data_IF_962409431824
#
_entry.id   IF_962409431824
#
_cell.length_a   1.000
_cell.length_b   1.000
_cell.length_c   1.000
_cell.angle_alpha   90.00
_cell.angle_beta   90.00
_cell.angle_gamma   90.00
#
_symmetry.space_group_name_H-M   'P 1'
#
loop_
_entity.id
_entity.type
_entity.pdbx_description
1 polymer ?
#
# COMPACT_ATOMS: atom_id res chain seq x y z
N UNK A 1 -16.30 -60.27 -57.95
CA UNK A 1 -16.40 -59.16 -57.02
C UNK A 1 -17.28 -58.99 -55.54
N UNK A 2 -17.19 -60.17 -54.54
CA UNK A 2 -18.32 -60.09 -53.64
C UNK A 2 -18.23 -58.68 -53.28
N UNK A 3 -19.42 -58.04 -52.74
CA UNK A 3 -20.18 -56.91 -52.05
C UNK A 3 -19.65 -57.41 -51.00
N UNK A 4 -19.61 -58.06 -50.12
CA UNK A 4 -19.40 -59.15 -48.68
C UNK A 4 -18.67 -58.06 -47.85
N UNK A 5 -17.88 -57.66 -48.26
CA UNK A 5 -17.07 -57.09 -47.28
C UNK A 5 -17.31 -55.45 -47.42
N UNK A 6 -17.85 -54.75 -48.15
CA UNK A 6 -18.12 -53.32 -48.54
C UNK A 6 -18.96 -52.86 -47.54
N UNK A 7 -20.62 -53.50 -47.39
CA UNK A 7 -21.62 -52.91 -46.64
C UNK A 7 -21.36 -52.88 -45.19
N UNK A 8 -20.50 -53.68 -44.19
CA UNK A 8 -20.54 -53.85 -42.90
C UNK A 8 -18.86 -52.93 -42.53
N UNK A 9 -18.10 -52.82 -43.37
CA UNK A 9 -16.86 -51.57 -43.56
C UNK A 9 -17.31 -50.62 -43.57
N UNK A 10 -18.19 -50.12 -44.56
CA UNK A 10 -18.68 -48.51 -44.60
C UNK A 10 -19.51 -48.36 -43.86
N UNK A 11 -20.48 -49.38 -43.10
CA UNK A 11 -21.46 -48.51 -42.29
C UNK A 11 -20.85 -48.97 -41.00
N UNK A 12 -19.98 -49.33 -40.30
CA UNK A 12 -18.40 -49.86 -39.42
C UNK A 12 -17.77 -48.30 -39.22
N UNK A 13 -17.16 -47.36 -40.53
CA UNK A 13 -16.38 -46.54 -40.71
C UNK A 13 -17.65 -45.42 -40.92
N UNK A 14 -18.28 -45.05 -40.71
CA UNK A 14 -19.56 -44.39 -40.66
C UNK A 14 -20.41 -44.15 -39.86
N UNK A 15 -20.38 -45.24 -38.85
CA UNK A 15 -20.62 -45.23 -37.74
C UNK A 15 -19.59 -44.89 -36.47
N UNK A 16 -18.36 -44.87 -36.83
CA UNK A 16 -17.23 -44.67 -36.06
C UNK A 16 -16.91 -43.03 -36.14
N UNK A 17 -17.35 -42.98 -37.18
CA UNK A 17 -17.30 -41.21 -37.89
C UNK A 17 -18.49 -40.40 -37.08
N UNK A 18 -19.69 -40.79 -37.39
CA UNK A 18 -20.50 -40.04 -36.36
C UNK A 18 -20.77 -40.15 -35.15
N UNK A 19 -20.04 -41.37 -33.85
CA UNK A 19 -19.69 -41.61 -32.84
C UNK A 19 -18.63 -40.73 -32.86
N UNK A 20 -17.72 -40.32 -33.07
CA UNK A 20 -16.30 -39.38 -33.32
C UNK A 20 -17.05 -37.89 -33.46
N UNK A 21 -18.13 -37.61 -34.70
CA UNK A 21 -18.05 -36.28 -34.60
C UNK A 21 -19.04 -36.18 -33.51
N UNK A 22 -20.24 -36.71 -33.25
CA UNK A 22 -21.52 -36.64 -32.04
C UNK A 22 -21.20 -36.57 -30.87
N UNK A 23 -20.07 -37.38 -30.40
CA UNK A 23 -19.72 -37.21 -29.10
C UNK A 23 -17.94 -36.45 -28.97
N UNK A 24 -17.20 -36.61 -30.16
CA UNK A 24 -16.12 -35.90 -30.12
C UNK A 24 -16.05 -34.16 -29.96
N UNK A 25 -17.07 -33.87 -30.40
CA UNK A 25 -17.49 -32.26 -30.79
C UNK A 25 -17.48 -31.76 -29.23
N UNK A 26 -18.94 -32.44 -28.61
CA UNK A 26 -19.19 -31.70 -27.26
C UNK A 26 -18.05 -32.33 -26.43
N UNK A 27 -17.44 -33.67 -26.36
CA UNK A 27 -16.92 -33.91 -25.33
C UNK A 27 -15.12 -32.57 -25.76
N UNK A 28 -14.98 -32.19 -27.06
CA UNK A 28 -13.98 -31.18 -26.87
C UNK A 28 -14.31 -30.21 -26.90
N UNK A 29 -15.30 -29.65 -26.60
CA UNK A 29 -15.83 -27.72 -26.35
C UNK A 29 -16.29 -28.23 -24.54
N UNK A 30 -16.48 -29.38 -24.11
CA UNK A 30 -16.20 -29.38 -22.85
C UNK A 30 -14.82 -29.53 -21.95
N UNK A 31 -14.25 -30.26 -22.58
CA UNK A 31 -12.81 -29.88 -21.89
C UNK A 31 -12.40 -28.52 -22.34
N UNK A 32 -12.20 -27.80 -23.42
CA UNK A 32 -12.07 -26.50 -23.92
C UNK A 32 -12.63 -25.81 -23.01
N UNK A 33 -13.64 -25.52 -22.69
CA UNK A 33 -14.24 -24.87 -21.10
C UNK A 33 -13.93 -24.71 -20.20
N UNK A 34 -13.56 -26.44 -19.75
CA UNK A 34 -12.82 -26.77 -18.66
C UNK A 34 -11.65 -25.90 -18.22
N UNK A 35 -10.53 -26.16 -19.37
CA UNK A 35 -9.45 -25.80 -19.72
C UNK A 35 -9.68 -24.03 -19.17
N UNK A 36 -10.31 -23.44 -20.27
CA UNK A 36 -10.53 -21.76 -19.96
C UNK A 36 -11.18 -21.59 -18.53
N UNK A 37 -11.82 -22.13 -17.89
CA UNK A 37 -12.54 -21.82 -16.73
C UNK A 37 -11.02 -22.16 -15.61
N UNK A 38 -10.07 -23.33 -15.79
CA UNK A 38 -9.04 -23.40 -15.12
C UNK A 38 -7.78 -22.19 -15.25
N UNK A 39 -7.71 -21.62 -16.68
CA UNK A 39 -6.79 -20.87 -16.69
C UNK A 39 -7.02 -19.50 -16.38
N UNK A 40 -8.42 -19.53 -16.28
CA UNK A 40 -8.76 -17.66 -16.10
C UNK A 40 -9.15 -17.76 -14.42
N UNK A 41 -9.35 -19.18 -13.76
CA UNK A 41 -9.20 -19.04 -12.09
C UNK A 41 -7.48 -18.76 -11.79
N UNK A 42 -6.34 -19.75 -12.47
CA UNK A 42 -5.04 -19.20 -12.25
C UNK A 42 -4.52 -17.69 -12.44
N UNK A 43 -4.92 -17.40 -13.43
CA UNK A 43 -4.97 -15.78 -13.91
C UNK A 43 -5.03 -14.68 -12.76
N UNK A 44 -6.38 -15.27 -12.36
CA UNK A 44 -7.13 -14.14 -10.93
C UNK A 44 -6.54 -14.71 -9.51
N UNK A 45 -5.78 -16.04 -9.35
CA UNK A 45 -5.21 -16.40 -8.61
C UNK A 45 -3.69 -15.61 -8.52
N UNK A 46 -2.94 -15.81 -10.02
CA UNK A 46 -1.78 -14.66 -9.92
C UNK A 46 -2.09 -13.10 -9.60
N UNK A 47 -3.12 -12.59 -10.31
CA UNK A 47 -3.95 -11.02 -9.91
C UNK A 47 -3.88 -10.78 -8.38
N UNK A 48 -4.80 -11.82 -7.74
CA UNK A 48 -4.52 -11.53 -6.41
C UNK A 48 -3.50 -11.74 -5.66
N UNK A 49 -2.30 -12.73 -5.67
CA UNK A 49 -0.95 -12.64 -5.03
C UNK A 49 -0.32 -11.66 -5.85
N UNK A 50 -0.30 -11.05 -6.72
CA UNK A 50 0.16 -10.00 -6.97
C UNK A 50 -0.14 -8.36 -6.59
N UNK A 51 -1.86 -8.28 -6.29
CA UNK A 51 -2.06 -7.27 -5.68
C UNK A 51 -1.89 -7.56 -3.70
N UNK A 52 -2.20 -8.83 -3.50
CA UNK A 52 -1.66 -8.58 -2.17
C UNK A 52 -0.27 -8.40 -1.63
N UNK A 53 1.17 -9.02 -2.71
CA UNK A 53 2.76 -8.57 -2.40
C UNK A 53 2.51 -6.82 -2.76
N UNK A 54 2.07 -6.03 -3.22
CA UNK A 54 2.03 -4.61 -3.34
C UNK A 54 1.61 -4.03 -2.69
N UNK A 55 0.57 -4.35 -2.10
CA UNK A 55 -0.29 -4.23 -0.64
C UNK A 55 0.92 -4.38 0.51
N UNK A 56 1.35 -5.71 0.53
CA UNK A 56 2.46 -5.62 1.39
C UNK A 56 3.94 -4.77 1.40
N UNK A 57 3.99 -4.26 -0.01
CA UNK A 57 5.10 -3.48 0.28
C UNK A 57 5.17 -2.32 0.30
N UNK A 58 3.70 -1.84 0.06
CA UNK A 58 3.19 -0.47 0.25
C UNK A 58 3.06 -0.34 1.97
N UNK A 59 2.66 -1.31 2.71
CA UNK A 59 2.39 -1.05 4.05
C UNK A 59 3.89 -1.34 4.66
N UNK A 60 4.97 -1.71 4.23
CA UNK A 60 5.85 -1.92 4.65
C UNK A 60 6.79 -0.85 4.66
N UNK A 61 6.85 -0.15 3.47
CA UNK A 61 7.30 1.37 3.50
C UNK A 61 6.56 2.29 4.28
N UNK A 62 5.19 1.82 4.33
CA UNK A 62 4.67 3.25 5.42
C UNK A 62 5.23 2.78 7.01
N UNK A 63 5.38 1.41 7.43
CA UNK A 63 5.77 1.40 8.60
C UNK A 63 7.45 1.37 8.89
N UNK A 64 8.53 1.48 7.70
CA UNK A 64 9.79 2.12 7.72
C UNK A 64 9.83 3.64 7.75
N UNK A 65 9.03 4.40 7.36
CA UNK A 65 8.63 5.99 6.95
C UNK A 65 8.33 5.62 8.30
N UNK A 66 7.24 5.66 8.93
CA UNK A 66 6.54 5.91 10.13
C UNK A 66 7.68 5.45 11.02
N UNK A 67 8.79 4.82 11.20
CA UNK A 67 9.61 4.43 12.53
C UNK A 67 10.70 5.48 12.19
N UNK A 68 10.75 5.45 11.46
CA UNK A 68 11.91 7.00 11.20
C UNK A 68 11.37 8.11 11.52
N UNK A 69 10.80 8.87 11.39
CA UNK A 69 9.91 9.90 11.35
C UNK A 69 9.92 9.67 12.90
N UNK A 70 9.22 8.96 13.91
CA UNK A 70 9.13 8.86 15.37
C UNK A 70 10.75 8.78 15.85
N UNK A 71 11.49 8.74 14.96
CA UNK A 71 13.13 8.64 15.82
C UNK A 71 13.41 10.41 15.62
N UNK A 72 13.38 10.99 14.44
CA UNK A 72 13.29 12.18 13.75
C UNK A 72 12.18 12.99 15.17
N UNK A 73 11.17 12.42 15.57
CA UNK A 73 10.20 13.07 16.27
C UNK A 73 10.79 13.35 17.71
N UNK A 74 11.33 12.29 18.61
CA UNK A 74 12.18 11.84 19.63
C UNK A 74 13.32 13.20 19.49
N UNK A 75 14.19 13.04 18.48
CA UNK A 75 15.15 14.55 19.17
C UNK A 75 14.19 15.57 18.81
N UNK A 76 13.22 15.86 17.69
CA UNK A 76 13.06 17.27 17.72
C UNK A 76 12.31 17.90 19.01
N UNK A 77 11.83 16.56 19.53
CA UNK A 77 11.04 16.79 21.34
C UNK A 77 12.60 17.18 22.27
N UNK A 78 13.60 16.78 22.50
CA UNK A 78 14.51 16.92 22.87
C UNK A 78 15.36 18.38 22.83
N UNK A 79 15.31 18.35 21.18
CA UNK A 79 16.15 19.98 21.21
C UNK A 79 15.55 21.14 20.78
N UNK A 80 14.29 21.64 20.35
CA UNK A 80 13.21 22.11 20.06
C UNK A 80 13.40 23.84 20.98
N UNK A 81 14.06 23.35 22.44
CA UNK A 81 13.74 24.15 23.51
C UNK A 81 15.54 25.11 23.41
N UNK A 82 16.38 24.16 22.67
CA UNK A 82 18.08 24.57 23.32
C UNK A 82 18.77 24.44 22.19
N UNK A 83 18.06 24.31 20.93
CA UNK A 83 18.86 24.44 19.56
C UNK A 83 18.58 24.37 18.68
N UNK A 84 19.27 25.02 17.37
CA UNK A 84 18.81 25.42 16.08
C UNK A 84 18.43 23.28 15.82
N UNK A 85 17.31 23.45 14.91
CA UNK A 85 16.79 22.00 14.61
C UNK A 85 17.24 21.74 13.11
N UNK A 86 17.93 20.96 12.24
CA UNK A 86 17.90 20.38 10.80
C UNK A 86 17.48 19.05 10.68
N UNK A 87 16.00 18.71 10.73
CA UNK A 87 15.44 17.88 10.75
C UNK A 87 14.17 17.85 10.02
N UNK A 88 14.07 17.01 9.23
CA UNK A 88 13.46 16.66 7.86
C UNK A 88 12.22 15.33 7.81
N UNK A 89 11.24 15.38 7.91
CA UNK A 89 10.00 14.32 8.16
C UNK A 89 10.03 13.85 6.79
N UNK A 90 10.46 12.42 6.77
CA UNK A 90 10.34 11.66 5.71
C UNK A 90 9.00 11.68 4.91
N UNK A 91 8.69 12.13 3.86
CA UNK A 91 7.00 12.15 3.29
C UNK A 91 7.13 11.90 2.22
N UNK A 92 7.82 10.92 1.59
CA UNK A 92 8.82 10.23 0.05
C UNK A 92 7.85 9.28 0.03
N UNK A 93 7.00 8.08 0.93
CA UNK A 93 6.55 7.30 0.32
C UNK A 93 4.64 7.67 0.26
N UNK A 94 4.53 8.27 1.49
CA UNK A 94 3.21 9.14 1.03
C UNK A 94 3.07 9.69 0.06
N UNK A 95 4.06 10.54 -0.81
CA UNK A 95 3.99 11.37 -1.88
C UNK A 95 3.84 10.80 -3.24
N UNK A 96 4.43 9.42 -2.88
CA UNK A 96 4.63 8.01 -3.87
C UNK A 96 3.24 7.79 -4.47
N UNK A 97 3.12 6.93 -2.75
CA UNK A 97 1.79 6.46 -2.76
C UNK A 97 0.92 6.59 -2.99
N UNK A 98 0.28 7.84 -2.34
CA UNK A 98 -1.27 8.69 -2.11
C UNK A 98 -1.62 9.26 -4.11
N UNK A 99 -0.47 8.45 -4.86
CA UNK A 99 -0.16 8.87 -6.46
C UNK A 99 -0.92 7.37 -7.22
N UNK A 100 -0.58 6.10 -6.35
CA UNK A 100 -0.64 4.91 -7.07
C UNK A 100 -1.73 4.17 -6.05
N UNK A 101 -2.06 3.99 -4.56
CA UNK A 101 -1.77 3.23 -4.06
C UNK A 101 -2.89 3.11 -2.81
N UNK A 102 -3.35 3.80 -2.26
CA UNK A 102 -4.43 4.47 -1.70
C UNK A 102 -6.19 3.20 -1.74
N UNK A 103 -6.16 2.89 -2.75
CA UNK A 103 -7.20 1.92 -3.18
C UNK A 103 -6.76 0.34 -2.69
N UNK A 104 -5.50 0.27 -2.65
CA UNK A 104 -4.88 -1.45 -1.97
C UNK A 104 -5.09 -1.07 -0.50
N UNK A 105 -5.33 -0.46 0.01
CA UNK A 105 -5.81 -0.74 1.73
C UNK A 105 -6.99 -0.07 1.59
N UNK A 106 -7.85 -1.02 1.70
CA UNK A 106 -9.13 -1.92 2.18
C UNK A 106 -9.45 -1.83 3.40
N UNK A 107 -8.78 -1.52 4.34
CA UNK A 107 -9.11 -1.28 5.49
C UNK A 107 -9.21 0.34 5.66
N UNK A 108 -10.59 0.80 5.64
CA UNK A 108 -10.91 2.09 6.46
C UNK A 108 -10.11 2.64 7.40
N UNK A 109 -10.25 1.76 8.68
CA UNK A 109 -9.82 2.05 9.79
C UNK A 109 -8.28 2.48 9.48
N UNK A 110 -7.46 1.66 9.04
CA UNK A 110 -6.15 2.24 8.62
C UNK A 110 -5.80 3.29 8.12
N UNK A 111 -6.03 3.42 6.82
CA UNK A 111 -6.40 4.25 5.85
C UNK A 111 -6.41 5.86 6.48
N UNK A 112 -7.42 5.85 7.39
CA UNK A 112 -8.04 7.00 8.15
C UNK A 112 -6.47 7.79 9.05
N UNK A 113 -6.21 6.49 9.67
CA UNK A 113 -5.08 6.45 10.72
C UNK A 113 -3.68 7.19 9.95
N UNK A 114 -3.48 6.54 8.30
CA UNK A 114 -2.88 7.18 7.71
C UNK A 114 -2.76 8.62 7.03
N UNK A 115 -3.71 8.99 7.11
CA UNK A 115 -4.29 10.09 6.30
C UNK A 115 -3.95 11.21 7.34
N UNK A 116 -4.79 10.76 8.40
CA UNK A 116 -3.97 11.85 9.89
C UNK A 116 -2.67 11.68 10.28
N UNK A 117 -1.95 10.76 10.01
CA UNK A 117 -0.37 10.75 10.31
C UNK A 117 0.18 11.67 9.46
N UNK A 118 -0.24 11.42 8.29
CA UNK A 118 0.55 12.26 7.28
C UNK A 118 0.03 14.09 7.17
N UNK A 119 -0.81 14.21 7.74
CA UNK A 119 -1.79 15.78 7.73
C UNK A 119 -0.85 15.73 9.01
N UNK A 120 -0.53 15.15 10.13
CA UNK A 120 0.05 15.62 11.24
C UNK A 120 1.97 15.69 11.27
N UNK A 121 1.98 14.81 10.23
CA UNK A 121 3.35 15.34 9.64
C UNK A 121 3.97 16.30 8.63
N UNK A 122 2.93 16.60 8.09
CA UNK A 122 2.84 17.39 6.71
C UNK A 122 3.04 19.18 7.73
N UNK A 123 1.82 19.22 8.64
CA UNK A 123 1.52 20.47 9.89
C UNK A 123 2.80 20.68 10.61
N UNK A 124 3.36 19.79 10.90
CA UNK A 124 4.91 19.33 11.96
C UNK A 124 5.91 20.13 11.05
N UNK A 125 6.25 19.65 9.31
CA UNK A 125 6.92 20.15 9.17
C UNK A 125 6.77 21.53 8.36
N UNK A 126 5.89 22.14 8.40
CA UNK A 126 5.94 23.65 7.93
C UNK A 126 5.89 24.58 9.00
N UNK A 127 5.80 23.93 10.50
CA UNK A 127 5.69 24.47 11.52
C UNK A 127 7.75 24.61 11.90
N UNK A 128 8.45 23.09 11.49
CA UNK A 128 9.96 23.26 11.39
C UNK A 128 10.49 24.39 10.05
N UNK A 129 10.30 24.17 9.28
CA UNK A 129 10.13 25.17 7.96
C UNK A 129 10.14 26.64 8.55
N UNK A 130 8.77 26.80 8.84
CA UNK A 130 9.07 28.41 9.37
C UNK A 130 9.80 28.42 10.30
N UNK A 131 9.88 27.79 11.79
CA UNK A 131 11.54 27.89 12.68
C UNK A 131 12.45 28.37 11.75
N UNK A 132 12.98 27.21 10.96
CA UNK A 132 14.06 27.26 10.24
C UNK A 132 14.45 29.14 9.51
N UNK A 133 13.34 29.52 8.88
CA UNK A 133 12.92 30.75 8.40
C UNK A 133 13.31 31.97 9.30
N UNK A 134 12.61 31.65 10.31
CA UNK A 134 12.64 32.67 11.40
C UNK A 134 14.17 32.74 11.62
N UNK A 135 15.11 31.64 12.16
CA UNK A 135 16.43 31.71 12.47
C UNK A 135 17.18 32.65 11.29
N UNK A 136 17.19 32.27 10.16
CA UNK A 136 17.79 32.23 8.83
C UNK A 136 17.58 33.79 8.25
N UNK A 137 16.75 34.45 8.50
CA UNK A 137 15.54 35.77 8.06
C UNK A 137 15.66 37.07 9.32
N UNK A 138 15.63 36.35 10.21
CA UNK A 138 15.12 37.38 11.48
C UNK A 138 16.17 37.73 12.24
N UNK A 139 17.63 37.41 11.90
CA UNK A 139 18.39 37.48 13.14
C UNK A 139 19.06 38.80 13.27
N UNK A 140 18.21 40.16 12.69
CA UNK A 140 18.73 41.03 12.17
C UNK A 140 17.20 42.24 12.97
N UNK A 141 15.78 42.01 12.35
CA UNK A 141 14.96 42.77 11.64
C UNK A 141 13.88 42.66 12.71
N UNK A 142 13.87 42.15 13.85
CA UNK A 142 12.26 42.24 14.38
C UNK A 142 12.48 41.97 16.24
N UNK A 143 12.16 42.98 16.42
CA UNK A 143 11.81 42.91 18.67
C UNK A 143 11.01 42.10 18.93
N UNK A 144 10.36 41.45 17.95
CA UNK A 144 9.31 40.62 18.45
C UNK A 144 9.66 38.68 18.08
N UNK A 145 11.15 38.57 17.67
CA UNK A 145 11.77 37.33 17.44
C UNK A 145 11.65 36.55 18.52
N UNK A 146 12.23 36.63 19.43
CA UNK A 146 12.28 35.72 20.70
C UNK A 146 10.32 35.60 21.17
N UNK A 147 10.24 36.01 20.95
CA UNK A 147 8.85 35.74 21.63
C UNK A 147 7.87 34.93 20.56
N UNK A 148 7.69 35.03 19.21
CA UNK A 148 7.52 34.11 17.75
C UNK A 148 8.18 33.09 17.67
N UNK A 149 9.40 32.80 18.39
CA UNK A 149 10.87 31.61 18.17
C UNK A 149 10.24 30.59 19.27
N UNK A 150 9.60 31.28 20.58
CA UNK A 150 9.34 30.32 22.04
C UNK A 150 7.93 30.13 21.83
N UNK A 151 6.68 30.66 20.70
CA UNK A 151 5.93 30.56 20.48
C UNK A 151 5.51 28.98 19.89
N UNK A 152 6.52 29.23 18.66
CA UNK A 152 6.44 28.30 17.84
C UNK A 152 6.79 27.04 18.52
N UNK A 153 8.45 27.33 18.95
CA UNK A 153 8.91 26.19 19.81
C UNK A 153 7.67 25.24 20.41
N UNK A 154 7.14 26.02 21.99
CA UNK A 154 6.02 25.22 22.40
C UNK A 154 5.23 24.70 21.32
N UNK A 155 4.88 25.27 20.29
CA UNK A 155 3.24 24.60 19.49
C UNK A 155 4.18 23.16 18.84
N UNK A 156 5.47 23.15 18.56
CA UNK A 156 5.95 22.31 17.75
C UNK A 156 6.14 21.34 18.89
N UNK A 157 7.17 21.72 20.34
CA UNK A 157 7.47 20.59 21.30
C UNK A 157 5.61 19.67 22.09
N UNK A 158 4.85 20.77 21.75
CA UNK A 158 3.51 19.86 22.03
C UNK A 158 2.65 19.22 21.40
N UNK A 159 2.78 19.69 20.03
CA UNK A 159 2.41 18.67 19.06
C UNK A 159 2.95 17.37 18.53
N UNK A 160 4.32 17.45 18.84
CA UNK A 160 5.15 16.06 18.93
C UNK A 160 4.72 15.27 20.43
N UNK A 161 4.48 16.02 21.15
CA UNK A 161 4.26 15.18 22.67
C UNK A 161 2.75 14.52 22.37
N UNK A 162 2.01 15.18 22.07
CA UNK A 162 0.63 14.73 21.70
C UNK A 162 0.83 13.49 20.68
N UNK A 163 1.58 13.84 19.62
CA UNK A 163 1.64 12.68 18.67
C UNK A 163 1.97 11.22 19.37
N UNK A 164 3.41 11.45 20.08
CA UNK A 164 3.65 10.38 20.03
C UNK A 164 3.30 9.67 21.44
N UNK A 165 2.44 10.37 22.01
CA UNK A 165 1.63 9.47 22.98
C UNK A 165 0.62 8.66 22.46
N UNK A 166 -0.10 9.50 21.18
CA UNK A 166 -1.44 8.92 21.30
C UNK A 166 -1.72 8.31 19.82
N UNK A 167 -0.88 8.74 18.84
CA UNK A 167 -1.77 8.13 17.21
C UNK A 167 0.09 7.55 16.62
N UNK A 168 1.37 7.48 17.86
CA UNK A 168 2.02 6.46 17.12
C UNK A 168 1.80 5.12 17.43
N UNK A 169 1.71 4.70 18.60
CA UNK A 169 1.33 3.49 19.00
C UNK A 169 0.18 3.14 18.16
N UNK A 170 -0.60 3.60 18.01
CA UNK A 170 -1.87 3.01 17.60
C UNK A 170 -1.86 2.68 15.71
N UNK A 171 -1.26 4.15 15.06
CA UNK A 171 -1.08 3.94 13.93
C UNK A 171 -0.44 2.40 13.33
N UNK A 172 0.85 2.30 14.33
CA UNK A 172 2.00 1.18 14.10
C UNK A 172 1.18 0.05 14.46
N UNK A 173 0.72 -0.64 15.01
CA UNK A 173 -0.05 -1.69 15.76
C UNK A 173 -1.21 -1.76 14.53
N UNK A 174 -1.80 -0.95 13.86
CA UNK A 174 -2.87 -1.14 13.13
C UNK A 174 -2.11 -1.25 11.44
N UNK A 175 -0.57 -1.24 11.65
CA UNK A 175 0.29 -1.28 10.08
C UNK A 175 0.55 -2.60 10.45
N UNK A 176 1.02 -3.04 11.44
CA UNK A 176 1.14 -4.48 12.07
C UNK A 176 0.39 -5.46 11.40
N UNK A 177 -0.95 -5.12 11.99
CA UNK A 177 -1.56 -6.20 12.10
C UNK A 177 -2.18 -6.32 10.71
N UNK A 178 -2.59 -5.67 10.03
CA UNK A 178 -2.54 -5.64 8.82
C UNK A 178 -1.51 -6.12 8.04
N UNK A 179 -0.11 -6.26 8.16
CA UNK A 179 0.99 -6.72 7.48
C UNK A 179 0.73 -8.57 8.04
N UNK A 180 0.41 -8.42 9.22
CA UNK A 180 0.09 -10.37 9.75
C UNK A 180 -1.29 -11.07 9.00
N UNK A 181 -2.08 -9.88 9.08
CA UNK A 181 -3.42 -10.84 7.98
C UNK A 181 -2.95 -10.80 6.45
N UNK A 182 -1.94 -10.53 6.17
CA UNK A 182 -1.14 -10.84 4.83
C UNK A 182 -0.53 -11.99 4.86
N UNK A 183 0.48 -12.21 5.98
CA UNK A 183 1.20 -13.73 5.92
C UNK A 183 0.14 -14.59 6.46
N UNK A 184 -0.73 -14.71 7.21
CA UNK A 184 -1.50 -15.61 7.25
C UNK A 184 -2.49 -16.33 5.89
N UNK A 185 -2.85 -15.87 4.96
CA UNK A 185 -3.03 -16.02 3.85
C UNK A 185 -2.44 -16.58 2.51
#
# INVERSE_FOLDING_TARGET
MSWEGFLPNFISELLATLIGLGLGIPIGIWLNRKFESWKKKQEEQEEIELLQKEKRTILESFQNEFERNIKILKQIKEKVRNSVIFSYLNLSAWKTLSLKSTNLIDNYTLQLALDRVYYEFEHLQIKINKRFDLYFNSAQALADFKHRLESLNNSIYNQVSSFLLELSEKTLDLITLELETLNEK
#
